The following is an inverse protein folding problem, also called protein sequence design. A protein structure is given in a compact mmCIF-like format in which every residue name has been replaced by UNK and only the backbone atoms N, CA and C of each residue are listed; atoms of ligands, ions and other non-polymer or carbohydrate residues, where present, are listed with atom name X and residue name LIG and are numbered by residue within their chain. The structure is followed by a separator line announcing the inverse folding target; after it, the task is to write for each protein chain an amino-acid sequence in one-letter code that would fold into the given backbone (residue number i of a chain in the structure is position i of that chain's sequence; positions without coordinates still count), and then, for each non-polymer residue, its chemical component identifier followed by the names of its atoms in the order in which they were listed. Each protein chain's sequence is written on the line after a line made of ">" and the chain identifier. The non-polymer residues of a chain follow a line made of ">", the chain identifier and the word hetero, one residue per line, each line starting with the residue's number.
data_IF_826995376909
#
_entry.id   IF_826995376909
#
_cell.length_a   1.000
_cell.length_b   1.000
_cell.length_c   1.000
_cell.angle_alpha   90.00
_cell.angle_beta   90.00
_cell.angle_gamma   90.00
#
_symmetry.space_group_name_H-M   'P 1'
#
loop_
_entity.id
_entity.type
_entity.pdbx_description
1 polymer ?
#
# COMPACT_ATOMS: atom_id res chain seq x y z
N UNK A 1 -7.19 9.20 0.61
CA UNK A 1 -8.10 8.10 1.01
C UNK A 1 -8.59 6.56 0.14
N UNK A 2 -8.81 5.71 0.74
CA UNK A 2 -8.63 4.54 -0.01
C UNK A 2 -9.97 4.47 -0.41
N UNK A 3 -10.58 4.06 -0.93
CA UNK A 3 -11.75 3.79 -1.50
C UNK A 3 -12.06 1.63 -2.42
N UNK A 4 -13.03 1.42 -2.20
CA UNK A 4 -13.26 0.23 -3.06
C UNK A 4 -15.02 0.36 -3.70
N UNK A 5 -15.02 0.15 -4.93
CA UNK A 5 -16.36 0.21 -5.33
C UNK A 5 -16.38 -0.43 -6.71
N UNK A 6 -17.86 -0.73 -7.05
CA UNK A 6 -17.76 -1.61 -8.14
C UNK A 6 -18.48 -0.74 -9.42
N UNK A 7 -17.85 -0.57 -10.64
CA UNK A 7 -18.73 0.72 -11.51
C UNK A 7 -20.14 -0.41 -12.60
N UNK A 8 -21.32 0.28 -12.26
CA UNK A 8 -22.30 -0.62 -13.14
C UNK A 8 -21.87 -0.51 -14.38
N UNK A 9 -21.12 0.06 -15.19
CA UNK A 9 -20.81 0.41 -16.75
C UNK A 9 -20.01 -1.03 -17.05
N UNK A 10 -18.53 -1.56 -16.43
CA UNK A 10 -18.25 -2.45 -16.77
C UNK A 10 -17.80 -3.12 -15.68
N UNK A 11 -18.81 -3.63 -14.79
CA UNK A 11 -18.60 -4.77 -13.48
C UNK A 11 -17.61 -4.86 -12.80
N UNK A 12 -16.41 -3.76 -13.24
CA UNK A 12 -15.13 -3.93 -12.18
C UNK A 12 -15.12 -3.40 -11.29
N UNK A 13 -14.76 -4.14 -10.22
CA UNK A 13 -14.16 -3.41 -8.85
C UNK A 13 -13.10 -2.53 -8.85
N UNK A 14 -13.25 -1.42 -8.40
CA UNK A 14 -11.97 0.07 -8.33
C UNK A 14 -11.76 -0.18 -6.56
N UNK A 15 -10.55 -0.10 -6.43
CA UNK A 15 -9.72 -0.48 -5.06
C UNK A 15 -8.65 0.73 -5.51
N UNK A 16 -8.76 1.96 -4.94
CA UNK A 16 -8.43 3.13 -5.01
C UNK A 16 -7.76 3.94 -3.88
N UNK A 17 -6.48 4.68 -4.12
CA UNK A 17 -6.38 5.41 -3.49
C UNK A 17 -6.43 6.65 -4.42
N UNK A 18 -7.16 8.15 -3.26
CA UNK A 18 -7.86 9.08 -4.60
C UNK A 18 -6.74 10.46 -3.16
N UNK A 19 -6.23 11.07 -4.21
CA UNK A 19 -5.73 12.18 -3.66
C UNK A 19 -6.45 13.50 -4.29
N UNK A 20 -6.67 14.61 -3.42
CA UNK A 20 -7.09 15.47 -3.35
C UNK A 20 -6.42 17.13 -2.58
N UNK A 21 -6.42 18.10 -3.00
CA UNK A 21 -5.51 19.15 -2.51
C UNK A 21 -6.12 19.79 -1.24
N UNK A 22 -5.84 20.47 -0.69
CA UNK A 22 -6.02 20.84 0.71
C UNK A 22 -7.82 21.46 0.26
N UNK A 23 -7.87 22.22 -0.65
CA UNK A 23 -9.03 23.06 -0.87
C UNK A 23 -10.24 22.24 -1.70
N UNK A 24 -10.14 20.94 -1.78
CA UNK A 24 -10.96 19.88 -2.32
C UNK A 24 -10.81 19.42 -3.32
N UNK A 25 -9.73 20.02 -4.44
CA UNK A 25 -9.90 19.53 -5.95
C UNK A 25 -8.82 18.20 -5.94
N UNK A 26 -9.84 17.32 -6.67
CA UNK A 26 -9.29 16.18 -7.01
C UNK A 26 -8.16 16.03 -7.77
N UNK A 27 -7.16 15.32 -7.25
CA UNK A 27 -6.17 15.63 -8.75
C UNK A 27 -5.69 13.64 -9.38
N UNK A 28 -6.61 13.12 -8.65
CA UNK A 28 -6.87 11.82 -9.41
C UNK A 28 -6.40 10.67 -8.14
N UNK A 29 -6.07 9.37 -9.00
CA UNK A 29 -6.17 7.92 -7.96
C UNK A 29 -4.78 7.14 -8.68
N UNK A 30 -4.48 6.47 -7.60
CA UNK A 30 -3.77 5.07 -7.93
C UNK A 30 -4.82 3.52 -8.20
N UNK A 31 -5.30 2.61 -9.11
CA UNK A 31 -5.96 1.72 -8.63
C UNK A 31 -4.60 0.40 -8.12
N UNK A 32 -5.26 -0.45 -7.53
CA UNK A 32 -4.46 -1.52 -7.24
C UNK A 32 -3.87 -2.41 -8.72
N UNK A 33 -2.63 -2.54 -8.49
CA UNK A 33 -1.98 -2.88 -9.81
C UNK A 33 -1.84 -4.51 -9.16
N UNK A 34 -1.19 -5.01 -8.77
CA UNK A 34 -1.04 -6.34 -7.91
C UNK A 34 -2.16 -7.22 -7.36
N UNK A 35 -3.01 -7.49 -7.85
CA UNK A 35 -3.87 -7.97 -7.20
C UNK A 35 -3.80 -9.33 -6.73
N UNK A 36 -4.48 -9.32 -5.59
CA UNK A 36 -4.65 -10.80 -5.29
C UNK A 36 -5.68 -11.77 -6.02
N UNK A 37 -5.08 -12.86 -6.12
CA UNK A 37 -5.73 -14.23 -6.47
C UNK A 37 -5.23 -15.60 -5.81
N UNK A 38 -5.88 -16.23 -6.10
CA UNK A 38 -5.38 -17.65 -6.09
C UNK A 38 -4.14 -17.95 -6.62
N UNK A 39 -3.42 -19.11 -6.63
CA UNK A 39 -2.25 -19.30 -7.41
C UNK A 39 -2.53 -21.03 -8.31
N UNK A 40 -4.03 -21.25 -8.37
CA UNK A 40 -4.41 -22.01 -9.42
C UNK A 40 -4.25 -21.21 -11.05
N UNK A 41 -4.81 -22.54 -11.75
CA UNK A 41 -4.97 -22.00 -13.17
C UNK A 41 -6.05 -22.54 -13.85
N UNK A 42 -7.02 -21.34 -13.68
CA UNK A 42 -7.05 -20.28 -14.03
C UNK A 42 -7.04 -19.61 -12.61
N UNK A 43 -6.46 -18.45 -12.46
CA UNK A 43 -6.10 -17.69 -11.22
C UNK A 43 -7.61 -17.49 -10.92
N UNK A 44 -8.16 -17.63 -9.74
CA UNK A 44 -9.28 -16.51 -8.92
C UNK A 44 -9.66 -15.52 -8.05
N UNK A 45 -10.61 -14.54 -7.88
CA UNK A 45 -10.25 -13.49 -6.74
C UNK A 45 -10.17 -12.22 -7.87
N UNK A 46 -9.20 -11.30 -6.94
CA UNK A 46 -9.78 -10.21 -7.63
C UNK A 46 -8.92 -9.69 -9.00
N UNK A 47 -7.87 -10.81 -9.20
CA UNK A 47 -7.02 -11.06 -10.36
C UNK A 47 -8.49 -10.75 -11.59
N UNK A 48 -9.59 -10.88 -11.63
CA UNK A 48 -10.88 -11.66 -12.67
C UNK A 48 -11.12 -9.92 -12.43
N UNK A 49 -12.06 -9.51 -11.26
CA UNK A 49 -12.62 -8.25 -11.03
C UNK A 49 -12.20 -7.06 -11.08
N UNK A 50 -10.92 -6.52 -10.76
CA UNK A 50 -10.23 -5.38 -9.84
C UNK A 50 -10.17 -4.65 -11.34
N UNK A 51 -10.43 -3.68 -11.73
CA UNK A 51 -9.80 -2.24 -12.45
C UNK A 51 -8.06 -2.40 -11.69
N UNK A 52 -7.37 -2.23 -13.10
CA UNK A 52 -6.25 -1.21 -12.91
C UNK A 52 -5.84 -0.07 -13.63
N UNK A 53 -4.87 0.53 -13.05
CA UNK A 53 -4.65 1.47 -13.73
C UNK A 53 -3.06 1.83 -13.75
N UNK A 54 -2.01 2.54 -14.98
CA UNK A 54 -1.31 3.06 -15.08
C UNK A 54 -1.05 3.98 -13.42
N UNK A 55 0.73 3.35 -13.22
CA UNK A 55 1.55 4.08 -12.04
C UNK A 55 1.55 5.22 -12.49
N UNK A 56 1.42 6.17 -11.35
CA UNK A 56 1.04 7.47 -11.42
C UNK A 56 1.91 8.20 -10.29
N UNK A 57 2.70 9.65 -10.04
CA UNK A 57 2.61 10.26 -9.06
C UNK A 57 1.90 11.60 -9.05
N UNK A 58 1.74 11.96 -8.23
CA UNK A 58 0.76 13.16 -7.80
C UNK A 58 1.68 14.40 -7.38
N UNK A 59 1.41 15.78 -7.54
CA UNK A 59 1.96 16.72 -6.86
C UNK A 59 1.01 17.34 -5.60
N UNK A 60 1.90 17.25 -4.26
CA UNK A 60 1.16 17.60 -2.94
C UNK A 60 1.91 18.78 -2.14
N UNK A 61 1.46 19.78 -2.09
CA UNK A 61 2.09 21.50 -1.55
C UNK A 61 3.88 21.22 -2.07
N UNK A 62 3.98 20.28 -3.76
CA UNK A 62 4.92 20.79 -4.12
C UNK A 62 6.23 19.77 -3.86
N UNK A 63 5.54 18.46 -3.02
CA UNK A 63 6.46 16.96 -3.06
C UNK A 63 5.56 15.86 -3.75
N UNK A 64 6.27 15.53 -4.62
CA UNK A 64 6.32 14.02 -5.71
C UNK A 64 5.38 13.19 -4.65
N UNK A 65 4.81 12.67 -5.07
CA UNK A 65 4.05 11.60 -3.56
C UNK A 65 3.33 10.66 -5.02
N UNK A 66 3.28 9.44 -4.34
CA UNK A 66 2.60 8.02 -5.16
C UNK A 66 1.59 7.63 -4.26
N UNK A 67 1.30 6.25 -4.66
CA UNK A 67 0.65 5.31 -3.53
C UNK A 67 0.59 3.55 -3.77
N UNK A 68 0.30 3.23 -3.27
CA UNK A 68 0.65 1.73 -3.38
C UNK A 68 -0.71 1.15 -2.41
N UNK A 69 -1.24 -0.01 -2.53
CA UNK A 69 -1.87 -0.75 -2.35
C UNK A 69 -1.69 -2.49 -2.10
N UNK A 70 -1.45 -2.70 -0.44
CA UNK A 70 -1.54 -3.80 -0.17
C UNK A 70 -0.09 -4.52 -1.09
N UNK A 71 -0.95 -5.59 -2.24
CA UNK A 71 0.46 -6.32 -2.98
C UNK A 71 1.30 -5.98 -3.55
N UNK A 72 0.83 -4.34 -3.83
CA UNK A 72 1.66 -3.65 -5.02
C UNK A 72 2.78 -3.07 -4.23
N UNK A 73 2.66 -3.65 -3.00
CA UNK A 73 4.29 -3.18 -2.52
C UNK A 73 5.36 -4.65 -1.88
N UNK A 74 4.72 -5.40 -1.73
CA UNK A 74 5.45 -6.67 -1.50
C UNK A 74 4.90 -7.89 -2.42
N UNK A 75 4.26 -7.76 -3.44
CA UNK A 75 3.93 -9.20 -4.10
C UNK A 75 4.15 -10.10 -3.62
N UNK A 76 2.94 -10.41 -2.00
CA UNK A 76 2.74 -11.64 -1.38
C UNK A 76 2.65 -13.14 -1.95
N UNK A 77 3.67 -13.78 -2.24
CA UNK A 77 4.09 -14.91 -3.00
C UNK A 77 2.77 -16.02 -2.80
N UNK A 78 2.11 -15.90 -1.92
CA UNK A 78 0.96 -16.85 -1.86
C UNK A 78 -0.33 -16.13 -2.02
N UNK A 79 -0.30 -14.94 -2.68
CA UNK A 79 -1.44 -14.78 -3.41
C UNK A 79 -1.40 -13.60 -4.20
N UNK A 80 -0.08 -13.22 -4.99
CA UNK A 80 0.09 -12.70 -6.27
C UNK A 80 0.39 -13.39 -7.21
N UNK A 81 -0.70 -14.14 -8.55
CA UNK A 81 -0.23 -14.72 -9.45
C UNK A 81 0.31 -13.93 -10.55
N UNK A 82 0.45 -12.68 -10.65
CA UNK A 82 1.66 -12.10 -11.52
C UNK A 82 2.92 -11.44 -10.88
N UNK A 83 3.63 -11.57 -11.82
CA UNK A 83 5.22 -11.43 -11.56
C UNK A 83 4.92 -9.76 -10.40
N UNK A 84 6.43 -9.60 -9.85
CA UNK A 84 6.45 -8.64 -9.08
C UNK A 84 7.36 -7.82 -9.86
N UNK A 85 6.37 -6.60 -10.28
CA UNK A 85 7.41 -5.54 -11.27
C UNK A 85 7.85 -4.20 -10.21
N UNK A 86 8.53 -4.73 -8.90
CA UNK A 86 8.69 -3.31 -7.86
C UNK A 86 8.57 -2.35 -8.33
N UNK A 87 7.33 -1.94 -8.09
CA UNK A 87 6.14 -0.41 -7.90
C UNK A 87 6.75 0.35 -7.21
N UNK A 88 7.44 -0.14 -6.08
CA UNK A 88 8.57 1.33 -4.97
C UNK A 88 9.12 1.81 -5.55
N UNK A 89 10.54 0.69 -6.42
CA UNK A 89 11.44 1.26 -7.78
C UNK A 89 10.56 2.67 -8.72
N UNK A 90 9.50 1.83 -9.27
CA UNK A 90 8.94 2.89 -10.56
C UNK A 90 8.49 3.73 -10.21
N UNK A 91 7.72 3.75 -8.52
CA UNK A 91 7.30 5.21 -8.25
C UNK A 91 8.51 6.24 -7.91
N UNK A 92 9.60 5.92 -7.11
CA UNK A 92 11.20 6.32 -7.17
C UNK A 92 11.58 7.05 -8.50
N UNK A 93 11.74 6.06 -9.18
CA UNK A 93 11.91 6.70 -10.83
C UNK A 93 11.32 7.79 -11.34
N UNK A 94 10.12 7.65 -10.92
CA UNK A 94 9.10 8.80 -11.49
C UNK A 94 9.41 10.26 -10.47
N UNK A 95 10.14 9.71 -9.31
CA UNK A 95 10.25 11.09 -8.27
C UNK A 95 9.70 11.24 -7.47
N UNK A 96 9.09 9.90 -7.07
CA UNK A 96 8.48 10.33 -6.23
C UNK A 96 9.08 10.20 -4.59
N UNK A 97 8.86 10.99 -3.64
CA UNK A 97 9.73 11.51 -2.61
C UNK A 97 8.80 10.45 -0.94
N UNK A 98 7.53 10.76 -1.63
CA UNK A 98 7.02 9.83 -0.29
C UNK A 98 5.64 9.11 -1.00
N UNK A 99 5.55 7.68 -0.40
CA UNK A 99 4.30 6.67 -0.90
C UNK A 99 3.60 6.80 0.34
N UNK A 100 2.38 6.67 0.33
CA UNK A 100 1.50 6.39 1.07
C UNK A 100 0.89 4.72 0.35
N UNK A 101 0.74 4.03 1.42
CA UNK A 101 0.39 2.78 1.34
C UNK A 101 -1.02 1.98 2.14
N UNK A 102 -1.64 2.42 1.17
CA UNK A 102 -2.59 1.64 2.10
C UNK A 102 -3.00 -0.26 2.05
N UNK A 103 -3.50 -0.63 3.33
CA UNK A 103 -3.34 -2.16 3.79
C UNK A 103 -4.77 -2.27 4.26
N UNK A 104 -5.28 -3.41 3.43
CA UNK A 104 -5.86 -4.77 4.05
C UNK A 104 -5.70 -5.84 3.91
N UNK A 105 -4.89 -6.51 4.95
CA UNK A 105 -4.88 -7.89 4.79
C UNK A 105 -5.38 -8.54 5.65
N UNK A 106 -5.35 -9.85 5.43
CA UNK A 106 -5.99 -11.00 6.22
C UNK A 106 -5.08 -10.80 7.62
N UNK A 107 -6.27 -11.38 8.70
CA UNK A 107 -5.52 -11.26 9.44
C UNK A 107 -5.94 -12.62 10.29
N UNK A 108 -4.66 -13.09 11.18
CA UNK A 108 -4.90 -14.26 11.96
C UNK A 108 -4.04 -14.16 13.31
N UNK A 109 -4.27 -15.76 13.83
CA UNK A 109 -2.88 -15.48 14.86
C UNK A 109 -2.41 -17.37 15.35
N UNK A 110 -1.84 -17.23 13.64
CA UNK A 110 -1.01 -18.62 13.64
C UNK A 110 -0.03 -18.57 12.99
N UNK A 111 1.11 -19.41 13.35
CA UNK A 111 2.08 -19.43 13.07
C UNK A 111 2.68 -18.51 11.43
N UNK A 112 1.65 -19.48 10.27
CA UNK A 112 1.82 -18.73 8.96
C UNK A 112 1.65 -17.05 9.50
N UNK A 113 0.44 -16.85 9.87
CA UNK A 113 0.11 -15.63 9.98
C UNK A 113 1.54 -14.41 10.72
N UNK A 114 2.32 -14.97 11.23
CA UNK A 114 3.75 -14.61 11.94
C UNK A 114 4.57 -14.25 10.52
N UNK A 115 4.53 -15.74 9.89
CA UNK A 115 5.40 -15.32 8.83
C UNK A 115 5.39 -14.29 7.61
N UNK A 116 4.01 -14.54 7.34
CA UNK A 116 3.58 -13.22 6.58
C UNK A 116 3.94 -12.06 7.24
N UNK A 117 3.41 -11.52 8.12
CA UNK A 117 3.72 -10.30 8.62
C UNK A 117 5.09 -9.91 8.66
N UNK A 118 6.27 -10.93 9.19
CA UNK A 118 7.79 -10.49 8.78
C UNK A 118 7.90 -10.24 7.35
N UNK A 119 7.32 -11.06 6.31
CA UNK A 119 7.44 -10.66 5.40
C UNK A 119 7.15 -9.21 4.93
N UNK A 120 5.94 -8.99 5.21
CA UNK A 120 5.60 -7.33 5.10
C UNK A 120 6.28 -6.59 5.39
N UNK A 121 6.18 -6.42 6.53
CA UNK A 121 7.47 -5.54 7.66
C UNK A 121 9.03 -5.52 6.61
N UNK A 122 9.18 -6.69 6.29
CA UNK A 122 10.70 -6.82 5.91
C UNK A 122 10.60 -6.14 4.29
N UNK A 123 9.45 -6.44 3.61
CA UNK A 123 9.47 -5.90 2.16
C UNK A 123 9.41 -4.36 2.74
N UNK A 124 8.56 -3.59 3.41
CA UNK A 124 8.31 -2.17 3.11
C UNK A 124 9.70 -1.59 3.58
N UNK A 125 10.13 -2.08 4.63
CA UNK A 125 11.44 -1.38 4.78
C UNK A 125 12.63 -1.42 4.06
N UNK A 126 13.14 -2.68 3.46
CA UNK A 126 13.91 -3.30 2.09
C UNK A 126 13.44 -2.17 0.76
N UNK A 127 12.22 -2.39 0.47
CA UNK A 127 11.79 -1.21 -0.52
C UNK A 127 11.72 0.53 -0.41
N UNK A 128 11.49 0.57 0.62
CA UNK A 128 12.20 2.41 1.26
C UNK A 128 13.13 2.28 1.18
N UNK A 129 14.19 1.71 1.80
CA UNK A 129 15.56 2.08 1.38
C UNK A 129 16.10 1.86 0.03
N UNK A 130 15.94 0.69 -0.74
CA UNK A 130 16.02 0.29 -1.98
C UNK A 130 15.97 1.51 -3.08
N UNK A 131 14.21 2.27 -2.86
CA UNK A 131 14.36 2.98 -3.59
C UNK A 131 14.44 4.72 -3.04
N UNK A 132 14.98 4.86 -2.03
CA UNK A 132 15.31 6.32 -1.16
C UNK A 132 14.42 6.70 -1.23
N UNK A 133 12.93 6.29 -0.76
CA UNK A 133 11.70 7.17 -0.50
C UNK A 133 11.17 6.64 0.95
N UNK A 134 10.21 7.79 1.27
CA UNK A 134 9.69 7.44 2.26
C UNK A 134 8.02 6.41 2.46
N UNK A 135 7.86 5.72 3.34
CA UNK A 135 6.76 4.82 3.17
C UNK A 135 5.73 5.45 4.40
N UNK A 136 4.57 5.54 4.02
CA UNK A 136 3.44 5.70 5.06
C UNK A 136 2.71 4.43 4.80
N UNK A 137 2.64 3.33 5.69
CA UNK A 137 1.51 2.43 5.66
C UNK A 137 0.84 2.70 6.58
N UNK A 138 -0.98 2.47 5.66
CA UNK A 138 -1.67 1.89 7.41
C UNK A 138 -2.74 1.14 6.82
N UNK A 139 -2.56 -0.12 8.11
CA UNK A 139 -3.95 -1.19 7.13
C UNK A 139 -4.94 -0.59 8.63
N UNK A 140 -5.74 -1.37 8.00
CA UNK A 140 -7.01 -1.56 8.84
C UNK A 140 -7.04 -1.57 10.24
N UNK A 141 -7.96 -1.52 10.80
CA UNK A 141 -7.85 -1.70 12.56
C UNK A 141 -8.98 -2.91 12.95
N UNK A 142 -9.82 -3.01 11.77
CA UNK A 142 -11.05 -4.44 12.22
C UNK A 142 -10.04 -5.50 11.78
N UNK A 143 -10.84 -6.35 12.87
CA UNK A 143 -11.22 -6.49 14.22
C UNK A 143 -9.79 -6.42 14.88
N UNK A 144 -10.31 -5.07 16.04
CA UNK A 144 -9.61 -4.39 16.89
C UNK A 144 -9.04 -5.40 17.81
N UNK A 145 -9.11 -6.69 18.08
CA UNK A 145 -8.39 -7.36 18.88
C UNK A 145 -7.60 -8.65 18.14
N UNK A 146 -6.93 -8.34 16.85
CA UNK A 146 -6.45 -9.22 16.32
C UNK A 146 -5.90 -8.05 15.72
N UNK A 147 -4.05 -8.85 15.97
CA UNK A 147 -2.42 -7.84 15.01
C UNK A 147 -3.12 -7.41 14.30
N UNK A 148 -2.39 -6.07 12.91
CA UNK A 148 -2.76 -6.20 11.90
C UNK A 148 -1.76 -6.67 10.86
N UNK A 149 -2.01 -6.45 9.60
CA UNK A 149 -1.09 -7.76 8.84
C UNK A 149 0.12 -7.08 8.30
N UNK A 150 0.38 -5.56 8.62
CA UNK A 150 1.38 -5.07 8.63
C UNK A 150 1.34 -3.82 9.57
N UNK A 151 2.73 -3.64 9.98
CA UNK A 151 2.54 -2.49 10.82
C UNK A 151 1.84 -1.90 10.14
N UNK A 152 1.17 -0.47 11.12
CA UNK A 152 1.12 0.87 10.44
C UNK A 152 2.45 2.07 11.08
N UNK A 153 2.50 3.39 10.40
CA UNK A 153 3.63 4.07 10.81
C UNK A 153 4.29 4.93 9.71
N UNK A 154 5.32 5.06 9.92
CA UNK A 154 6.31 6.05 8.91
C UNK A 154 7.56 5.33 8.99
N UNK A 155 8.05 5.19 7.63
CA UNK A 155 9.51 4.29 7.34
C UNK A 155 9.88 5.32 6.47
N UNK A 156 11.15 5.67 6.98
CA UNK A 156 12.16 6.82 6.48
C UNK A 156 12.95 6.07 4.92
N UNK A 157 13.53 7.52 4.15
CA UNK A 157 14.46 6.91 3.20
C UNK A 157 15.36 5.84 3.26
N UNK A 158 15.74 5.48 4.41
CA UNK A 158 17.09 4.72 5.09
C UNK A 158 16.32 3.42 5.38
N UNK A 159 14.64 3.22 5.73
CA UNK A 159 13.80 1.83 5.75
C UNK A 159 13.91 1.43 7.04
N UNK A 160 14.28 2.78 8.36
CA UNK A 160 14.26 3.06 9.02
C UNK A 160 12.70 3.68 9.47
N UNK A 161 12.00 2.77 10.97
CA UNK A 161 10.89 3.30 11.38
C UNK A 161 10.89 4.30 12.64
N UNK A 162 10.50 5.66 12.07
CA UNK A 162 10.77 7.05 12.69
C UNK A 162 9.20 6.95 13.58
N UNK A 163 8.05 6.37 13.22
CA UNK A 163 6.43 6.13 13.49
C UNK A 163 6.29 5.03 13.53
N UNK A 164 5.58 4.55 14.25
CA UNK A 164 4.98 3.01 14.71
C UNK A 164 3.66 3.19 15.59
N UNK A 165 2.19 3.23 14.81
CA UNK A 165 1.36 2.73 15.65
C UNK A 165 1.05 1.99 16.34
N UNK A 166 0.16 1.03 17.34
CA UNK A 166 0.42 0.10 17.91
C UNK A 166 -0.42 -0.91 16.98
N UNK A 167 -0.37 -2.12 17.46
CA UNK A 167 -0.15 -3.21 16.42
C UNK A 167 -2.07 -3.90 16.48
N UNK A 168 -2.91 -2.91 17.08
CA UNK A 168 -4.07 -3.98 17.29
C UNK A 168 -4.65 -2.23 17.74
N UNK A 169 -5.89 -2.23 17.29
CA UNK A 169 -7.28 -0.85 18.00
C UNK A 169 -7.29 -0.17 16.67
N UNK A 170 -8.14 0.60 16.96
CA UNK A 170 -7.87 1.86 16.32
C UNK A 170 -7.24 3.30 17.11
N UNK A 171 -6.44 3.60 16.01
CA UNK A 171 -5.45 4.60 16.48
C UNK A 171 -5.54 5.45 14.93
N UNK A 172 -5.06 6.90 15.55
CA UNK A 172 -4.27 7.80 14.84
C UNK A 172 -3.22 8.13 15.37
N UNK A 173 -2.25 8.50 13.96
CA UNK A 173 -0.97 9.28 14.64
C UNK A 173 -0.78 10.12 13.47
N UNK A 174 0.18 10.97 14.01
CA UNK A 174 0.85 12.60 13.17
C UNK A 174 2.40 12.67 13.02
N UNK A 175 2.59 12.70 12.15
CA UNK A 175 4.62 12.57 11.67
C UNK A 175 4.71 13.83 10.54
N UNK A 176 5.33 14.54 11.44
CA UNK A 176 6.44 15.61 9.95
C UNK A 176 7.81 15.35 9.49
N UNK A 177 7.51 14.74 8.32
CA UNK A 177 8.14 14.10 7.10
C UNK A 177 9.49 15.47 6.57
N UNK A 178 10.47 15.48 7.38
CA UNK A 178 11.44 16.54 6.68
C UNK A 178 12.35 15.78 5.73
N UNK A 179 12.13 16.42 4.69
CA UNK A 179 12.27 15.66 3.02
C UNK A 179 13.82 16.15 2.90
N UNK A 180 14.44 17.04 3.81
CA UNK A 180 16.16 18.03 3.60
C UNK A 180 16.54 16.92 3.69
N UNK A 181 16.86 15.89 4.72
CA UNK A 181 17.21 15.35 5.30
C UNK A 181 17.87 13.97 4.59
#
# INVERSE_FOLDING_TARGET
>A
LGTCFVEPDDGKCYNQVRFYTADGEYLGFHSKTLRCGSMTDPPKGEINHYAVSPLRTFQVKGVTVGALICNDLWANPGCTPMPDTHLTQQLSDMGARVIFHAINGGRGASEWSDVAWNYHESNLRMRAQAGGVWVVPVDNCHPTDLRCSCPSGVVDSRGQWVAQAPVKGEQFFSYTIDLDD
#
